data_IF_522155804302
#
_entry.id   IF_522155804302
#
_cell.length_a   1.000
_cell.length_b   1.000
_cell.length_c   1.000
_cell.angle_alpha   90.00
_cell.angle_beta   90.00
_cell.angle_gamma   90.00
#
_symmetry.space_group_name_H-M   'P 1'
#
loop_
_entity.id
_entity.type
_entity.pdbx_description
1 polymer ?
#
# COMPACT_ATOMS: atom_id res chain seq x y z
N UNK A 1 -37.70 -69.04 -44.04
CA UNK A 1 -36.19 -69.72 -43.49
C UNK A 1 -35.20 -67.99 -43.34
N UNK A 2 -35.20 -67.67 -44.66
CA UNK A 2 -34.63 -65.85 -44.70
C UNK A 2 -34.81 -64.75 -43.16
N UNK A 3 -36.72 -64.67 -43.18
CA UNK A 3 -36.61 -64.03 -42.39
C UNK A 3 -36.66 -64.30 -40.80
N UNK A 4 -36.39 -65.21 -40.90
CA UNK A 4 -37.12 -66.00 -38.91
C UNK A 4 -35.52 -65.69 -38.39
N UNK A 5 -33.79 -65.80 -39.57
CA UNK A 5 -32.47 -65.59 -39.25
C UNK A 5 -32.82 -63.90 -38.87
N UNK A 6 -33.03 -63.26 -39.44
CA UNK A 6 -32.96 -61.80 -39.38
C UNK A 6 -33.76 -61.48 -38.12
N UNK A 7 -34.52 -62.02 -37.91
CA UNK A 7 -35.42 -62.02 -36.15
C UNK A 7 -34.66 -62.27 -35.15
N UNK A 8 -34.42 -63.46 -35.28
CA UNK A 8 -33.18 -63.76 -34.33
C UNK A 8 -31.61 -63.03 -34.18
N UNK A 9 -31.37 -62.69 -35.08
CA UNK A 9 -30.07 -61.78 -35.13
C UNK A 9 -30.61 -60.15 -34.69
N UNK A 10 -31.95 -59.80 -34.95
CA UNK A 10 -32.14 -58.40 -34.38
C UNK A 10 -32.61 -58.38 -32.64
N UNK A 11 -33.14 -59.43 -32.19
CA UNK A 11 -33.34 -59.45 -31.32
C UNK A 11 -32.22 -59.55 -29.82
N UNK A 12 -31.34 -60.52 -30.88
CA UNK A 12 -29.75 -61.22 -30.07
C UNK A 12 -29.07 -59.61 -29.92
N UNK A 13 -29.31 -58.34 -31.16
CA UNK A 13 -28.44 -57.16 -30.72
C UNK A 13 -28.83 -56.36 -29.95
N UNK A 14 -30.25 -56.57 -30.16
CA UNK A 14 -31.07 -55.65 -28.96
C UNK A 14 -30.96 -56.07 -27.62
N UNK A 15 -30.48 -57.47 -26.99
CA UNK A 15 -30.05 -58.18 -25.83
C UNK A 15 -28.97 -57.12 -25.46
N UNK A 16 -27.74 -57.52 -26.38
CA UNK A 16 -26.41 -57.42 -26.24
C UNK A 16 -26.86 -55.62 -26.20
N UNK A 17 -27.41 -54.45 -26.73
CA UNK A 17 -27.35 -53.23 -26.48
C UNK A 17 -27.96 -52.82 -25.22
N UNK A 18 -29.01 -53.44 -24.75
CA UNK A 18 -29.97 -53.63 -23.70
C UNK A 18 -28.50 -54.06 -22.14
N UNK A 19 -27.69 -54.84 -22.38
CA UNK A 19 -26.49 -54.98 -21.23
C UNK A 19 -25.59 -54.18 -21.52
N UNK A 20 -24.96 -53.54 -22.72
CA UNK A 20 -23.98 -52.65 -22.25
C UNK A 20 -24.69 -51.31 -21.65
N UNK A 21 -25.76 -50.64 -22.10
CA UNK A 21 -26.58 -49.12 -21.31
C UNK A 21 -26.33 -50.13 -19.71
N UNK A 22 -26.67 -51.06 -19.26
CA UNK A 22 -26.69 -51.50 -17.91
C UNK A 22 -25.24 -51.53 -17.30
N UNK A 23 -24.30 -51.98 -18.09
CA UNK A 23 -22.99 -51.70 -17.68
C UNK A 23 -22.58 -50.13 -16.91
N UNK A 24 -22.66 -49.56 -18.83
CA UNK A 24 -22.39 -47.92 -18.62
C UNK A 24 -23.09 -47.47 -17.16
N UNK A 25 -24.50 -47.47 -16.87
CA UNK A 25 -25.39 -47.18 -16.39
C UNK A 25 -24.46 -47.36 -14.51
N UNK A 26 -24.20 -48.59 -14.47
CA UNK A 26 -23.19 -49.03 -13.33
C UNK A 26 -21.58 -48.88 -13.05
N UNK A 27 -21.11 -48.29 -14.28
CA UNK A 27 -20.00 -47.46 -13.93
C UNK A 27 -20.13 -46.30 -13.84
N UNK A 28 -20.74 -45.30 -14.53
CA UNK A 28 -21.40 -44.08 -14.35
C UNK A 28 -21.94 -43.79 -12.79
N UNK A 29 -22.19 -45.05 -12.48
CA UNK A 29 -22.79 -44.55 -10.72
C UNK A 29 -21.42 -44.74 -9.46
N UNK A 30 -20.65 -45.44 -10.03
CA UNK A 30 -19.53 -45.85 -9.44
C UNK A 30 -18.55 -44.09 -9.43
N UNK A 31 -18.21 -43.95 -10.71
CA UNK A 31 -17.70 -42.70 -11.17
C UNK A 31 -18.28 -41.76 -10.35
N UNK A 32 -19.36 -41.36 -10.02
CA UNK A 32 -20.18 -39.85 -9.15
C UNK A 32 -19.94 -40.19 -7.55
N UNK A 33 -19.82 -41.36 -7.58
CA UNK A 33 -19.56 -41.53 -5.90
C UNK A 33 -18.08 -41.23 -5.23
N UNK A 34 -17.40 -41.69 -6.09
CA UNK A 34 -15.51 -41.26 -6.46
C UNK A 34 -15.45 -39.75 -6.03
N UNK A 35 -15.99 -39.54 -7.11
CA UNK A 35 -15.79 -37.50 -7.40
C UNK A 35 -16.10 -37.07 -6.27
N UNK A 36 -17.61 -37.64 -5.53
CA UNK A 36 -18.44 -37.07 -4.41
C UNK A 36 -17.21 -37.32 -3.35
N UNK A 37 -16.89 -38.29 -3.01
CA UNK A 37 -16.02 -38.47 -1.52
C UNK A 37 -14.48 -37.70 -1.81
N UNK A 38 -13.91 -37.59 -3.30
CA UNK A 38 -13.18 -37.01 -3.47
C UNK A 38 -13.18 -35.67 -2.98
N UNK A 39 -14.19 -35.01 -3.45
CA UNK A 39 -14.65 -33.40 -2.76
C UNK A 39 -14.70 -33.00 -1.94
N UNK A 40 -15.33 -34.20 -0.99
CA UNK A 40 -15.44 -33.70 0.25
C UNK A 40 -14.15 -34.38 0.96
N UNK A 41 -13.06 -34.91 0.78
CA UNK A 41 -11.84 -34.96 1.05
C UNK A 41 -11.17 -32.92 0.75
N UNK A 42 -11.09 -32.95 -0.18
CA UNK A 42 -11.05 -31.60 -0.46
C UNK A 42 -11.31 -30.49 0.41
N UNK A 43 -12.80 -30.73 0.53
CA UNK A 43 -13.17 -29.84 1.15
C UNK A 43 -12.57 -30.24 2.54
N UNK A 44 -12.39 -30.99 3.35
CA UNK A 44 -12.36 -31.56 4.84
C UNK A 44 -10.94 -30.78 4.75
N UNK A 45 -9.81 -30.77 3.77
CA UNK A 45 -8.74 -30.50 3.70
C UNK A 45 -8.60 -29.20 3.60
N UNK A 46 -9.58 -28.46 2.83
CA UNK A 46 -9.53 -26.98 2.77
C UNK A 46 -10.37 -26.46 3.98
N UNK A 47 -11.12 -27.08 5.14
CA UNK A 47 -11.55 -26.15 5.74
C UNK A 47 -10.97 -26.83 7.26
N UNK A 48 -9.47 -27.84 6.94
CA UNK A 48 -8.44 -27.71 8.06
C UNK A 48 -7.38 -26.59 7.80
N UNK A 49 -7.85 -25.71 7.20
CA UNK A 49 -6.76 -24.53 6.92
C UNK A 49 -7.41 -23.68 8.74
N UNK A 50 -6.64 -24.09 9.40
CA UNK A 50 -6.99 -23.42 10.98
C UNK A 50 -6.51 -21.85 11.07
N UNK A 51 -7.32 -21.39 11.24
CA UNK A 51 -7.44 -19.46 10.95
C UNK A 51 -6.01 -18.67 11.73
N UNK A 52 -5.22 -19.76 12.22
CA UNK A 52 -3.42 -19.64 13.04
C UNK A 52 -2.90 -19.08 11.81
N UNK A 53 -2.93 -19.82 10.32
CA UNK A 53 -2.09 -19.26 9.37
C UNK A 53 -2.59 -17.70 8.94
N UNK A 54 -3.69 -17.22 9.01
CA UNK A 54 -4.15 -15.79 8.24
C UNK A 54 -3.66 -15.21 9.78
N UNK A 55 -3.66 -15.12 11.30
CA UNK A 55 -3.33 -13.90 11.58
C UNK A 55 -1.33 -13.94 11.44
N UNK A 56 -0.78 -15.19 11.08
CA UNK A 56 0.33 -15.17 10.86
C UNK A 56 0.99 -14.02 9.46
N UNK A 57 0.34 -13.83 8.50
CA UNK A 57 0.14 -12.86 7.22
C UNK A 57 0.21 -11.64 7.63
N UNK A 58 -1.01 -11.17 9.11
CA UNK A 58 -1.21 -10.35 9.14
C UNK A 58 -0.59 -9.66 9.99
N UNK A 59 1.04 -10.97 10.98
CA UNK A 59 1.87 -10.25 11.87
C UNK A 59 3.27 -9.93 11.10
N UNK A 60 3.15 -10.20 9.82
CA UNK A 60 4.33 -9.35 8.88
C UNK A 60 4.25 -8.24 8.15
N UNK A 61 3.18 -7.48 8.68
CA UNK A 61 3.06 -5.79 8.95
C UNK A 61 4.02 -5.58 9.83
N UNK A 62 4.93 -5.80 10.29
CA UNK A 62 6.73 -5.36 10.59
C UNK A 62 7.08 -4.12 10.65
N UNK A 63 6.05 -3.10 11.46
CA UNK A 63 6.44 -1.78 11.64
C UNK A 63 7.54 -1.80 11.85
N UNK A 64 8.77 -1.58 10.70
CA UNK A 64 10.00 -0.76 10.89
C UNK A 64 9.97 0.43 12.32
N UNK A 65 10.27 -0.23 13.23
CA UNK A 65 10.61 0.91 14.14
C UNK A 65 12.13 1.20 14.24
N UNK A 66 12.03 2.45 13.79
CA UNK A 66 13.18 3.30 13.98
C UNK A 66 13.70 3.58 15.52
N UNK A 67 14.70 2.89 16.07
CA UNK A 67 14.25 2.80 17.38
C UNK A 67 14.76 4.82 17.80
N UNK A 68 13.78 4.82 19.17
CA UNK A 68 13.75 6.12 19.48
C UNK A 68 15.02 6.98 19.32
N UNK A 69 16.25 6.18 19.85
CA UNK A 69 16.99 7.23 19.95
C UNK A 69 17.56 8.02 18.82
N UNK A 70 17.64 7.23 17.50
CA UNK A 70 17.60 8.07 16.32
C UNK A 70 16.31 9.24 16.22
N UNK A 71 15.69 8.73 16.37
CA UNK A 71 14.92 10.34 16.85
C UNK A 71 14.92 11.38 17.40
N UNK A 72 15.94 11.65 18.25
CA UNK A 72 16.74 12.39 19.24
C UNK A 72 18.07 12.97 19.07
N UNK A 73 18.71 12.17 18.75
CA UNK A 73 20.21 12.70 17.17
C UNK A 73 19.23 13.96 16.17
N UNK A 74 18.35 12.97 15.38
CA UNK A 74 17.88 13.97 14.41
C UNK A 74 17.53 15.68 14.98
N UNK A 75 16.65 15.81 16.31
CA UNK A 75 16.22 16.96 16.61
C UNK A 75 17.58 17.26 17.31
N UNK A 76 18.19 16.55 17.80
CA UNK A 76 19.75 17.76 18.50
C UNK A 76 20.55 18.09 17.51
N UNK A 77 20.55 17.61 16.15
CA UNK A 77 21.37 17.95 14.93
C UNK A 77 20.53 19.12 14.54
N UNK A 78 19.45 19.12 14.35
CA UNK A 78 18.75 20.59 13.81
C UNK A 78 18.72 21.92 14.97
N UNK A 79 18.57 21.28 15.81
CA UNK A 79 18.99 22.60 17.09
C UNK A 79 20.10 22.86 16.75
N UNK A 80 21.11 22.19 16.74
CA UNK A 80 22.54 22.44 17.05
C UNK A 80 23.08 23.61 15.83
N UNK A 81 22.31 22.69 14.55
CA UNK A 81 22.77 23.62 13.50
C UNK A 81 21.79 25.00 13.58
N UNK A 82 20.23 25.15 13.79
CA UNK A 82 19.53 26.46 13.86
C UNK A 82 20.87 27.57 14.56
N UNK A 83 21.04 26.89 15.85
CA UNK A 83 21.87 27.32 16.62
C UNK A 83 23.25 28.29 16.21
N UNK A 84 23.93 27.17 15.54
CA UNK A 84 25.13 28.09 14.66
C UNK A 84 24.89 29.07 13.73
N UNK A 85 23.42 28.73 12.91
CA UNK A 85 23.09 29.39 11.90
C UNK A 85 22.98 30.71 12.54
N UNK A 86 21.97 31.20 13.60
CA UNK A 86 21.72 32.31 14.32
C UNK A 86 23.40 32.91 14.69
N UNK A 87 23.99 32.43 15.41
CA UNK A 87 25.63 33.10 16.12
C UNK A 87 26.03 33.20 14.36
N UNK A 88 26.26 32.55 13.25
CA UNK A 88 26.68 33.23 12.55
C UNK A 88 25.90 34.56 11.66
N UNK A 89 24.41 34.72 11.93
CA UNK A 89 24.07 36.24 11.51
C UNK A 89 24.10 36.99 12.24
N UNK A 90 24.23 36.71 13.44
CA UNK A 90 24.93 37.78 14.63
C UNK A 90 26.66 38.40 14.30
N UNK A 91 27.21 37.26 14.40
CA UNK A 91 28.31 37.96 13.80
C UNK A 91 28.61 38.36 12.97
N UNK A 92 28.19 37.88 11.80
CA UNK A 92 28.15 38.71 10.56
C UNK A 92 27.83 39.61 10.56
N UNK A 93 26.49 40.25 11.18
CA UNK A 93 26.10 41.47 11.52
C UNK A 93 26.92 42.45 12.21
N UNK A 94 27.82 42.09 13.38
CA UNK A 94 28.57 43.06 13.53
C UNK A 94 30.22 43.29 13.17
N UNK A 95 30.26 42.42 12.11
CA UNK A 95 31.31 42.58 11.42
C UNK A 95 31.21 43.28 9.94
N UNK A 96 30.20 43.02 9.15
CA UNK A 96 29.83 44.02 8.38
C UNK A 96 29.12 45.12 8.03
N UNK A 97 28.19 45.36 9.66
CA UNK A 97 27.45 46.93 10.07
C UNK A 97 26.30 46.44 9.34
N UNK A 98 25.20 47.28 9.81
CA UNK A 98 23.80 47.00 9.39
C UNK A 98 23.36 46.92 8.25
N UNK A 99 24.00 47.59 7.28
CA UNK A 99 23.30 48.24 5.28
C UNK A 99 23.73 46.92 4.57
N UNK A 100 24.67 46.29 5.11
CA UNK A 100 25.49 45.07 4.22
C UNK A 100 24.19 43.84 5.07
N UNK A 101 24.23 43.84 6.45
CA UNK A 101 23.49 42.44 6.85
C UNK A 101 21.66 42.53 6.58
N UNK A 102 20.75 43.97 6.67
CA UNK A 102 19.87 44.06 6.01
C UNK A 102 19.66 43.24 4.61
N UNK A 103 20.53 44.18 3.69
CA UNK A 103 20.68 43.47 2.07
C UNK A 103 20.87 41.84 1.70
N UNK A 104 21.70 41.65 2.95
CA UNK A 104 22.04 40.11 2.86
C UNK A 104 20.63 39.56 3.62
N UNK A 105 20.35 39.30 4.80
CA UNK A 105 19.19 39.37 4.98
C UNK A 105 17.46 39.49 4.02
N UNK A 106 17.22 40.35 3.08
CA UNK A 106 16.51 40.30 2.39
C UNK A 106 16.74 39.42 1.00
N UNK A 107 18.11 39.67 0.07
CA UNK A 107 17.99 38.42 -0.53
C UNK A 107 18.14 37.12 0.50
N UNK A 108 18.34 36.27 1.54
CA UNK A 108 18.24 35.22 1.69
C UNK A 108 16.62 34.90 2.31
N UNK A 109 16.19 35.66 2.74
CA UNK A 109 14.42 35.83 2.79
C UNK A 109 13.95 35.73 1.30
N UNK A 110 14.62 35.97 0.52
CA UNK A 110 13.81 36.07 -0.92
C UNK A 110 14.24 34.68 -1.18
N UNK A 111 15.33 33.97 -1.56
CA UNK A 111 15.64 32.77 -1.64
C UNK A 111 15.02 31.72 -0.96
N UNK A 112 14.90 31.96 0.21
CA UNK A 112 14.05 31.24 1.21
C UNK A 112 12.43 30.82 0.96
N UNK A 113 11.86 32.19 0.27
CA UNK A 113 10.63 32.27 -0.03
C UNK A 113 10.11 31.32 -1.42
N UNK A 114 11.63 31.53 -2.40
CA UNK A 114 11.32 31.08 -3.61
C UNK A 114 12.05 29.39 -3.70
N UNK A 115 12.71 28.96 -2.33
CA UNK A 115 12.72 27.54 -2.07
C UNK A 115 11.21 26.96 -1.56
N UNK A 116 10.34 27.74 -0.83
CA UNK A 116 9.74 27.52 -0.11
C UNK A 116 8.16 27.50 -0.90
N UNK A 117 7.81 28.39 -2.04
CA UNK A 117 6.95 28.60 -3.31
C UNK A 117 7.13 27.79 -4.16
N UNK A 118 8.49 27.29 -4.48
CA UNK A 118 8.84 27.02 -6.24
C UNK A 118 9.28 25.41 -5.74
N UNK A 119 10.42 25.56 -5.21
CA UNK A 119 11.01 24.02 -4.73
C UNK A 119 10.61 23.29 -4.55
N UNK A 120 9.78 23.44 -3.15
CA UNK A 120 9.33 22.22 -2.46
C UNK A 120 7.99 21.50 -3.06
N UNK A 121 7.26 22.51 -3.50
CA UNK A 121 6.12 21.97 -4.49
C UNK A 121 6.82 21.13 -5.35
N UNK A 122 7.33 21.38 -6.37
CA UNK A 122 8.08 20.66 -7.37
C UNK A 122 8.93 19.68 -6.91
N UNK A 123 9.44 19.58 -5.48
CA UNK A 123 9.81 18.23 -5.52
C UNK A 123 8.76 17.26 -5.14
N UNK A 124 7.91 18.17 -4.53
CA UNK A 124 6.72 16.81 -3.94
C UNK A 124 6.20 16.49 -5.44
N UNK A 125 6.21 17.32 -6.35
CA UNK A 125 5.41 17.08 -7.16
C UNK A 125 6.23 15.80 -8.09
N UNK A 126 7.55 16.13 -8.08
CA UNK A 126 8.57 14.81 -8.68
C UNK A 126 8.46 13.68 -8.44
N UNK A 127 8.16 13.57 -6.18
CA UNK A 127 8.63 12.68 -5.63
C UNK A 127 6.79 11.77 -5.63
N UNK A 128 5.48 12.99 -5.97
CA UNK A 128 4.73 11.92 -5.89
C UNK A 128 3.82 11.28 -7.10
N UNK A 129 4.49 12.36 -8.36
CA UNK A 129 3.75 11.88 -9.74
C UNK A 129 5.06 11.55 -10.60
N UNK A 130 6.33 11.60 -10.41
CA UNK A 130 7.41 11.14 -10.96
C UNK A 130 8.21 9.26 -10.91
N UNK A 131 8.07 9.48 -9.42
CA UNK A 131 8.52 8.43 -8.39
C UNK A 131 7.63 7.32 -9.09
N UNK A 132 6.55 7.02 -8.46
CA UNK A 132 5.44 6.31 -9.29
C UNK A 132 5.24 5.84 -10.62
N UNK A 133 5.20 7.16 -11.66
CA UNK A 133 5.28 6.77 -13.42
C UNK A 133 6.97 5.89 -13.09
N UNK A 134 7.85 6.20 -12.83
CA UNK A 134 9.11 5.38 -12.66
C UNK A 134 9.11 4.00 -12.49
N UNK A 135 7.99 3.80 -11.18
CA UNK A 135 8.20 2.53 -10.70
C UNK A 135 7.05 1.74 -11.50
N UNK A 136 5.97 2.41 -11.45
CA UNK A 136 4.91 1.30 -12.16
C UNK A 136 5.21 0.38 -13.51
N UNK A 137 6.24 1.04 -14.14
CA UNK A 137 6.67 -0.03 -15.48
C UNK A 137 7.36 -1.71 -15.12
N UNK A 138 7.72 -1.73 -13.66
CA UNK A 138 8.08 -2.89 -13.21
C UNK A 138 7.29 -3.58 -11.81
N UNK A 139 6.37 -2.67 -11.74
CA UNK A 139 4.96 -3.63 -11.17
C UNK A 139 4.42 -3.89 -12.27
N UNK A 140 4.63 -5.54 -13.23
CA UNK A 140 3.88 -6.06 -13.78
C UNK A 140 3.24 -6.46 -13.15
N UNK A 141 1.49 -6.26 -12.78
CA UNK A 141 0.88 -6.86 -11.95
C UNK A 141 0.68 -8.32 -12.74
N UNK A 142 0.92 -9.76 -12.31
CA UNK A 142 1.16 -10.61 -13.23
C UNK A 142 -1.07 -10.72 -13.62
N UNK A 143 -0.79 -10.27 -14.84
CA UNK A 143 -1.66 -10.43 -15.59
C UNK A 143 -2.64 -11.66 -15.41
N UNK A 144 -3.35 -12.05 -14.64
CA UNK A 144 -4.31 -13.13 -14.15
C UNK A 144 -5.29 -13.49 -15.25
N UNK A 145 -4.03 -14.29 -16.13
CA UNK A 145 -4.23 -15.18 -17.20
C UNK A 145 -5.23 -16.17 -16.78
N UNK A 146 -6.03 -15.72 -17.66
CA UNK A 146 -7.32 -16.66 -17.96
C UNK A 146 -7.84 -17.46 -17.08
N UNK A 147 -8.33 -17.07 -16.08
CA UNK A 147 -8.52 -18.39 -14.75
C UNK A 147 -9.45 -19.49 -15.57
N UNK A 148 -9.19 -20.35 -15.77
CA UNK A 148 -10.17 -20.90 -16.54
C UNK A 148 -11.48 -21.36 -15.93
N UNK A 149 -13.11 -21.52 -16.21
CA UNK A 149 -14.09 -21.38 -15.87
C UNK A 149 -13.93 -23.32 -15.02
N UNK A 150 -13.13 -24.07 -15.09
CA UNK A 150 -12.77 -24.97 -13.91
C UNK A 150 -12.10 -25.11 -12.98
N UNK A 151 -11.13 -23.93 -12.81
CA UNK A 151 -10.39 -23.74 -11.71
C UNK A 151 -10.79 -23.60 -10.06
N UNK A 152 -10.15 -24.11 -9.52
CA UNK A 152 -10.28 -24.65 -8.05
C UNK A 152 -11.24 -23.36 -8.01
N UNK A 153 -10.51 -22.25 -8.39
CA UNK A 153 -10.89 -20.38 -7.74
C UNK A 153 -12.31 -20.27 -8.30
N UNK A 154 -12.58 -21.06 -9.56
CA UNK A 154 -13.96 -20.42 -9.97
C UNK A 154 -15.02 -21.12 -9.42
N UNK A 155 -14.80 -22.73 -8.79
CA UNK A 155 -15.64 -23.10 -7.74
C UNK A 155 -15.71 -22.61 -6.57
N UNK A 156 -14.55 -22.17 -5.91
CA UNK A 156 -14.34 -21.58 -4.63
C UNK A 156 -15.33 -19.78 -4.62
N UNK A 157 -15.11 -19.22 -5.85
CA UNK A 157 -15.82 -18.16 -6.26
C UNK A 157 -17.62 -18.73 -6.10
N UNK A 158 -18.00 -19.56 -6.85
CA UNK A 158 -19.53 -20.28 -6.50
C UNK A 158 -19.65 -20.50 -5.69
N UNK A 159 -19.24 -21.23 -4.69
CA UNK A 159 -19.13 -21.52 -3.10
C UNK A 159 -19.56 -20.36 -2.19
N UNK A 160 -18.63 -19.00 -2.79
CA UNK A 160 -18.76 -18.10 -1.52
C UNK A 160 -18.88 -16.73 -2.49
N UNK A 161 -20.53 -16.59 -3.05
CA UNK A 161 -21.02 -15.44 -3.95
C UNK A 161 -21.34 -14.43 -3.05
N UNK A 162 -21.00 -14.37 -1.54
CA UNK A 162 -21.39 -13.10 -1.10
C UNK A 162 -20.03 -12.33 -0.91
N UNK A 163 -18.65 -12.67 -1.26
CA UNK A 163 -17.42 -12.16 -1.10
C UNK A 163 -17.33 -11.41 -2.54
N UNK A 164 -16.80 -9.57 -2.58
CA UNK A 164 -17.11 -9.12 -3.15
C UNK A 164 -15.63 -9.70 -4.24
N UNK A 165 -14.51 -10.26 -3.48
CA UNK A 165 -13.55 -11.27 -4.98
C UNK A 165 -14.35 -12.01 -5.58
N UNK A 166 -15.18 -12.99 -5.24
CA UNK A 166 -15.97 -13.86 -5.92
C UNK A 166 -16.91 -13.73 -6.69
N UNK A 167 -17.06 -12.31 -6.72
CA UNK A 167 -18.30 -11.58 -7.42
C UNK A 167 -17.47 -10.75 -8.68
N UNK A 168 -16.37 -10.43 -8.15
CA UNK A 168 -15.51 -10.27 -9.66
C UNK A 168 -15.07 -11.38 -10.45
N UNK A 169 -15.30 -12.22 -9.92
CA UNK A 169 -14.85 -13.36 -10.59
C UNK A 169 -15.50 -13.95 -11.49
N UNK A 170 -17.03 -13.86 -10.82
CA UNK A 170 -18.17 -14.75 -11.24
C UNK A 170 -19.07 -13.76 -12.50
N UNK A 171 -18.94 -12.44 -12.15
CA UNK A 171 -19.37 -11.64 -12.84
C UNK A 171 -19.02 -11.78 -14.06
N UNK A 172 -17.56 -12.41 -14.69
CA UNK A 172 -16.95 -11.83 -15.55
C UNK A 172 -16.93 -10.77 -16.10
N UNK A 173 -17.54 -10.18 -15.94
CA UNK A 173 -17.57 -8.10 -16.17
C UNK A 173 -16.82 -7.96 -16.88
N UNK A 174 -16.91 -8.18 -18.44
CA UNK A 174 -15.71 -7.25 -19.40
C UNK A 174 -15.83 -5.72 -18.71
N UNK A 175 -17.13 -5.57 -18.51
CA UNK A 175 -17.29 -4.03 -18.06
C UNK A 175 -15.97 -2.81 -17.38
N UNK A 176 -15.62 -3.91 -16.61
CA UNK A 176 -14.56 -3.42 -15.66
C UNK A 176 -13.56 -3.52 -16.74
N UNK A 177 -13.32 -4.17 -18.32
CA UNK A 177 -11.76 -4.29 -18.99
C UNK A 177 -12.29 -2.45 -19.55
N UNK A 178 -13.90 -2.20 -20.02
CA UNK A 178 -13.92 -1.09 -21.16
C UNK A 178 -13.70 0.55 -19.45
N UNK A 179 -14.06 -0.04 -18.59
CA UNK A 179 -13.54 1.03 -17.63
C UNK A 179 -12.05 1.07 -17.40
N UNK A 180 -11.49 0.08 -17.68
CA UNK A 180 -10.04 0.17 -17.44
C UNK A 180 -9.63 0.87 -18.88
N UNK A 181 -10.17 0.11 -20.44
CA UNK A 181 -9.95 1.05 -21.15
C UNK A 181 -10.25 2.73 -21.61
N UNK A 182 -10.99 3.22 -20.79
CA UNK A 182 -11.20 4.82 -20.53
C UNK A 182 -10.36 5.11 -19.67
N UNK A 183 -9.93 4.41 -18.57
CA UNK A 183 -8.73 4.87 -17.36
C UNK A 183 -7.83 4.74 -17.93
N UNK A 184 -7.38 3.81 -19.42
CA UNK A 184 -5.93 4.17 -20.04
C UNK A 184 -5.91 5.00 -20.88
N UNK A 185 -7.22 5.68 -21.65
CA UNK A 185 -7.50 6.36 -22.33
C UNK A 185 -7.45 7.77 -21.68
N UNK A 186 -7.81 8.27 -20.90
CA UNK A 186 -7.77 9.22 -19.69
C UNK A 186 -6.32 8.94 -19.17
N UNK A 187 -5.53 7.87 -19.06
CA UNK A 187 -4.23 8.02 -18.15
C UNK A 187 -3.58 8.40 -19.22
N UNK A 188 -3.89 8.35 -20.36
CA UNK A 188 -3.16 8.81 -21.71
C UNK A 188 -2.96 10.10 -22.21
N UNK A 189 -4.25 11.05 -22.51
CA UNK A 189 -4.45 12.17 -21.94
C UNK A 189 -3.51 13.09 -21.08
N UNK A 190 -3.74 12.33 -19.84
CA UNK A 190 -3.41 12.86 -18.30
C UNK A 190 -1.38 12.37 -18.76
N UNK A 191 -1.32 11.25 -19.09
CA UNK A 191 0.27 11.37 -19.80
C UNK A 191 1.01 12.60 -20.81
N UNK A 192 -0.06 12.96 -21.68
CA UNK A 192 0.15 14.34 -22.70
C UNK A 192 0.51 15.40 -22.41
N UNK A 193 -0.24 15.83 -21.09
CA UNK A 193 -0.22 16.56 -20.80
C UNK A 193 1.01 16.96 -19.55
N UNK A 194 1.26 15.95 -18.95
CA UNK A 194 2.70 15.84 -18.31
C UNK A 194 3.59 15.49 -19.09
N UNK A 195 3.58 15.45 -19.96
CA UNK A 195 5.22 15.63 -21.18
C UNK A 195 4.84 17.14 -21.53
N UNK A 196 3.84 17.81 -21.78
CA UNK A 196 3.69 19.17 -22.18
C UNK A 196 4.28 20.02 -20.87
N UNK A 197 3.84 20.05 -19.71
CA UNK A 197 4.52 20.42 -18.73
C UNK A 197 5.67 20.40 -18.24
N UNK A 198 6.08 19.18 -18.32
CA UNK A 198 7.72 18.42 -18.18
C UNK A 198 8.83 19.59 -19.24
N UNK A 199 7.93 19.38 -20.70
CA UNK A 199 8.65 20.09 -21.52
C UNK A 199 8.72 21.73 -21.19
N UNK A 200 7.68 22.51 -20.68
CA UNK A 200 7.34 23.53 -20.45
C UNK A 200 8.18 23.97 -19.41
N UNK A 201 8.56 23.66 -18.78
CA UNK A 201 9.50 23.48 -17.30
C UNK A 201 10.46 22.98 -18.17
N UNK A 202 11.07 22.64 -18.70
CA UNK A 202 12.39 22.26 -19.20
C UNK A 202 12.76 23.66 -20.30
N UNK A 203 12.01 23.98 -20.86
CA UNK A 203 12.12 25.32 -21.57
C UNK A 203 12.40 26.54 -20.49
N UNK A 204 11.66 26.91 -19.40
CA UNK A 204 11.33 27.86 -18.81
C UNK A 204 12.77 27.54 -17.82
N UNK A 205 13.65 26.36 -17.51
CA UNK A 205 15.15 25.91 -16.94
C UNK A 205 16.02 26.01 -17.94
N UNK A 206 15.80 26.21 -18.87
CA UNK A 206 16.96 26.57 -20.08
C UNK A 206 16.64 28.48 -20.10
N UNK A 207 15.88 29.11 -20.10
CA UNK A 207 16.01 30.38 -19.77
C UNK A 207 17.15 31.14 -19.07
N UNK A 208 17.86 32.31 -19.65
CA UNK A 208 18.55 32.98 -19.19
C UNK A 208 17.58 33.55 -17.93
N UNK A 209 18.06 33.89 -16.88
CA UNK A 209 18.21 34.14 -15.13
C UNK A 209 17.00 35.52 -15.69
N UNK A 210 17.33 36.22 -16.70
CA UNK A 210 16.28 37.77 -16.57
C UNK A 210 15.19 37.72 -16.90
N UNK A 211 15.01 36.59 -17.95
CA UNK A 211 13.67 36.02 -18.67
C UNK A 211 13.08 35.50 -17.81
N UNK A 212 13.63 34.13 -17.25
CA UNK A 212 13.14 33.25 -16.29
C UNK A 212 12.28 34.71 -15.38
N UNK A 213 12.52 35.58 -14.86
CA UNK A 213 12.15 35.98 -13.83
C UNK A 213 10.92 37.18 -14.41
N UNK A 214 11.11 37.49 -15.45
CA UNK A 214 9.89 37.90 -16.24
C UNK A 214 9.42 37.06 -16.81
N UNK A 215 9.45 36.09 -17.01
CA UNK A 215 8.56 34.87 -16.99
C UNK A 215 7.20 34.48 -16.04
N UNK A 216 8.34 34.44 -14.78
CA UNK A 216 7.69 33.75 -13.20
C UNK A 216 6.75 35.01 -12.93
N UNK A 217 6.74 35.93 -13.15
CA UNK A 217 5.98 37.49 -12.85
C UNK A 217 4.65 37.18 -13.53
N UNK A 218 5.16 37.68 -15.05
CA UNK A 218 3.84 37.51 -15.92
C UNK A 218 2.75 35.97 -15.43
N UNK A 219 3.70 34.98 -15.05
CA UNK A 219 2.90 33.58 -14.72
C UNK A 219 2.09 33.67 -13.48
N UNK A 220 2.58 34.17 -12.40
CA UNK A 220 2.29 34.44 -11.09
C UNK A 220 1.16 35.67 -11.43
N UNK A 221 1.27 36.53 -12.23
CA UNK A 221 0.21 37.71 -12.01
C UNK A 221 -0.98 37.22 -12.98
N UNK A 222 -0.69 36.05 -13.94
CA UNK A 222 -2.01 35.22 -14.90
C UNK A 222 -2.63 34.73 -13.81
N UNK A 223 -1.73 33.58 -12.95
CA UNK A 223 -2.50 32.56 -12.29
C UNK A 223 -3.00 33.46 -11.22
N UNK A 224 -2.51 34.49 -10.59
CA UNK A 224 -3.18 35.04 -9.62
C UNK A 224 -4.47 35.69 -10.14
N UNK A 225 -4.84 36.44 -11.62
CA UNK A 225 -6.14 37.17 -12.22
C UNK A 225 -7.25 36.45 -12.62
N UNK A 226 -6.48 34.85 -13.19
CA UNK A 226 -7.05 33.83 -13.21
C UNK A 226 -8.01 33.39 -11.96
N UNK A 227 -7.41 33.00 -10.98
CA UNK A 227 -7.94 32.42 -9.29
C UNK A 227 -8.45 33.78 -8.49
N UNK A 228 -8.64 34.55 -9.28
CA UNK A 228 -9.15 35.98 -8.74
C UNK A 228 -10.49 36.38 -9.15
N UNK A 229 -10.57 35.77 -11.03
CA UNK A 229 -11.51 35.66 -11.48
C UNK A 229 -12.17 34.15 -11.20
N UNK A 230 -12.06 33.09 -11.09
CA UNK A 230 -12.21 31.77 -11.00
C UNK A 230 -13.43 32.18 -10.01
N UNK A 231 -12.59 33.33 -8.66
CA UNK A 231 -12.96 33.12 -7.82
C UNK A 231 -14.26 33.89 -7.62
N UNK A 232 -14.26 35.35 -7.84
CA UNK A 232 -15.60 35.94 -8.82
C UNK A 232 -16.76 35.57 -9.11
N UNK A 233 -16.14 34.43 -10.31
CA UNK A 233 -17.41 33.86 -10.78
C UNK A 233 -17.86 32.98 -9.64
N UNK A 234 -17.30 32.28 -9.40
CA UNK A 234 -17.53 31.36 -8.31
C UNK A 234 -18.62 31.87 -7.35
N UNK A 235 -17.57 33.01 -6.89
CA UNK A 235 -18.90 33.74 -5.76
C UNK A 235 -20.36 34.31 -6.35
N UNK A 236 -20.14 34.89 -7.68
CA UNK A 236 -21.52 34.99 -8.16
C UNK A 236 -22.52 34.23 -8.34
N UNK A 237 -21.86 32.70 -8.75
CA UNK A 237 -22.84 31.83 -8.88
C UNK A 237 -23.04 30.73 -7.81
N UNK A 238 -21.95 30.71 -6.69
CA UNK A 238 -22.64 29.94 -5.60
C UNK A 238 -22.02 30.82 -4.61
N UNK A 239 -22.71 31.13 -3.92
CA UNK A 239 -22.13 32.01 -2.42
C UNK A 239 -22.68 30.96 -1.40
N UNK A 240 -23.50 30.53 -1.18
CA UNK A 240 -23.48 29.29 -0.01
C UNK A 240 -22.66 28.57 0.39
N UNK A 241 -21.29 28.45 -0.93
CA UNK A 241 -20.68 26.63 -0.41
C UNK A 241 -19.04 27.56 -0.85
N UNK A 242 -18.77 29.08 -0.37
CA UNK A 242 -17.71 29.72 -0.24
C UNK A 242 -17.92 30.81 0.54
N UNK A 243 -18.53 31.29 1.32
CA UNK A 243 -18.29 31.54 2.98
C UNK A 243 -17.38 30.48 3.99
N UNK A 244 -17.80 29.53 4.30
CA UNK A 244 -17.63 27.98 4.47
C UNK A 244 -16.09 27.59 4.29
N UNK A 245 -15.65 27.68 2.92
CA UNK A 245 -14.17 27.69 2.40
C UNK A 245 -13.12 28.66 2.70
N UNK A 246 -14.13 30.12 2.71
CA UNK A 246 -12.81 31.19 3.00
C UNK A 246 -12.90 31.17 4.37
N UNK A 247 -13.61 31.06 5.25
CA UNK A 247 -13.84 31.36 6.97
C UNK A 247 -12.43 29.65 7.18
N UNK A 248 -12.85 28.15 6.38
CA UNK A 248 -11.90 27.03 7.09
C UNK A 248 -10.27 27.40 6.58
N UNK A 249 -9.94 27.99 5.75
CA UNK A 249 -8.81 28.65 5.15
C UNK A 249 -8.75 29.86 6.12
N UNK A 250 -9.22 30.80 6.55
CA UNK A 250 -8.99 31.70 7.76
C UNK A 250 -8.84 30.89 9.39
N UNK A 251 -9.34 29.96 9.46
CA UNK A 251 -9.32 28.69 10.49
C UNK A 251 -7.72 27.93 10.95
N UNK A 252 -7.29 27.63 9.22
CA UNK A 252 -6.44 26.70 9.76
C UNK A 252 -5.43 27.01 10.36
N UNK A 253 -4.97 27.92 10.42
CA UNK A 253 -3.74 29.10 10.82
C UNK A 253 -4.20 29.11 12.42
N UNK A 254 -5.08 29.73 12.57
CA UNK A 254 -5.82 29.51 14.18
C UNK A 254 -5.67 28.35 15.02
N UNK A 255 -6.24 27.30 13.99
CA UNK A 255 -6.29 25.81 14.76
C UNK A 255 -4.71 25.33 15.12
N UNK A 256 -4.20 25.45 14.11
CA UNK A 256 -2.55 25.10 14.01
C UNK A 256 -2.10 26.05 15.49
N UNK A 257 -2.42 27.28 15.85
CA UNK A 257 -1.58 27.77 16.91
C UNK A 257 -1.90 27.30 18.21
N UNK A 258 -3.72 27.07 18.29
CA UNK A 258 -4.24 26.46 19.30
C UNK A 258 -3.69 24.75 19.52
N UNK A 259 -3.33 24.17 18.81
CA UNK A 259 -2.63 22.98 18.49
C UNK A 259 -1.45 23.22 19.50
N UNK A 260 -0.51 23.57 18.61
CA UNK A 260 0.55 24.03 19.36
C UNK A 260 0.73 24.43 20.91
N UNK A 261 -0.12 25.61 21.08
CA UNK A 261 -0.48 25.64 22.61
C UNK A 261 -0.80 24.52 23.51
N UNK A 262 -1.51 23.98 22.84
CA UNK A 262 -2.57 22.62 24.14
C UNK A 262 -1.46 21.38 23.75
N UNK A 263 -0.44 21.41 23.43
CA UNK A 263 0.56 20.34 23.78
C UNK A 263 1.60 20.59 24.26
N UNK A 264 2.04 22.39 23.68
CA UNK A 264 3.09 22.70 24.80
C UNK A 264 2.76 22.42 26.71
N UNK A 265 0.96 22.86 26.82
CA UNK A 265 0.52 22.32 28.31
C UNK A 265 0.26 21.11 28.64
N UNK A 266 0.15 20.15 27.65
CA UNK A 266 0.40 18.75 27.97
C UNK A 266 1.65 18.37 28.37
N UNK A 267 2.95 18.59 27.56
CA UNK A 267 3.93 18.45 28.33
C UNK A 267 4.38 19.15 29.72
N UNK A 268 4.05 20.22 30.10
CA UNK A 268 4.05 20.94 31.32
C UNK A 268 3.56 20.14 32.10
N UNK A 269 2.20 19.66 32.13
CA UNK A 269 1.54 18.98 33.20
C UNK A 269 2.49 17.27 33.46
N UNK A 270 2.77 16.85 32.47
CA UNK A 270 3.47 15.57 32.63
C UNK A 270 5.04 15.62 33.15
N UNK A 271 5.83 16.87 33.00
CA UNK A 271 6.36 17.62 34.06
C UNK A 271 6.45 17.19 35.65
N UNK A 272 5.26 17.87 35.67
CA UNK A 272 4.79 18.30 37.09
C UNK A 272 4.37 17.20 37.91
N UNK A 273 3.78 16.18 36.93
CA UNK A 273 3.20 14.73 37.55
C UNK A 273 4.72 14.05 37.97
N UNK A 274 5.57 13.79 36.83
CA UNK A 274 7.01 13.17 37.06
C UNK A 274 7.71 13.39 38.07
N UNK A 275 8.06 14.86 38.65
CA UNK A 275 8.47 14.92 39.74
C UNK A 275 7.61 15.14 40.84
N UNK A 276 6.35 15.36 41.13
CA UNK A 276 5.39 14.95 42.52
C UNK A 276 5.73 13.60 42.82
N UNK A 277 6.19 12.17 41.85
CA UNK A 277 6.38 11.19 42.05
C UNK A 277 7.91 10.88 42.75
N UNK A 278 8.92 11.84 42.03
CA UNK A 278 9.79 11.31 42.31
C UNK A 278 10.84 11.67 44.16
N UNK A 279 9.82 12.34 45.15
CA UNK A 279 10.03 12.70 46.23
C UNK A 279 9.77 11.77 47.12
N UNK A 280 8.73 10.86 47.01
CA UNK A 280 8.13 9.94 48.17
C UNK A 280 8.97 8.70 47.75
N UNK A 281 10.32 8.28 47.37
CA UNK A 281 10.97 7.04 47.64
C UNK A 281 12.12 7.48 48.54
N UNK A 282 11.30 7.60 49.72
CA UNK A 282 12.36 7.41 50.76
C UNK A 282 13.36 6.01 50.66
N UNK A 283 14.58 5.80 50.98
CA UNK A 283 15.12 4.44 50.92
C UNK A 283 14.41 3.32 52.25
N UNK A 284 13.66 2.35 51.58
CA UNK A 284 13.29 1.71 52.68
C UNK A 284 14.48 0.18 53.23
N UNK A 285 14.85 0.46 54.33
CA UNK A 285 15.64 -0.74 54.55
C UNK A 285 16.20 -1.64 54.14
N UNK A 286 17.05 -1.92 53.32
CA UNK A 286 17.73 -2.99 53.06
C UNK A 286 17.29 -4.35 54.51
N UNK A 287 16.15 -5.34 54.11
CA UNK A 287 15.79 -6.75 54.58
C UNK A 287 16.79 -7.76 53.98
N UNK A 288 16.95 -8.67 54.76
CA UNK A 288 17.69 -10.13 54.21
C UNK A 288 17.47 -10.43 53.01
N UNK A 289 18.46 -10.77 52.73
CA UNK A 289 18.47 -11.35 51.21
C UNK A 289 18.79 -13.07 51.52
N UNK A 290 17.01 -13.20 51.13
CA UNK A 290 16.60 -14.62 51.05
C UNK A 290 17.46 -15.58 49.24
N UNK A 291 17.88 -15.70 49.85
CA UNK A 291 18.84 -17.27 48.91
C UNK A 291 17.88 -18.20 48.58
N UNK A 292 17.12 -17.93 47.13
CA UNK A 292 16.04 -18.92 47.37
C UNK A 292 17.32 -20.09 46.07
N UNK A 293 17.57 -20.83 46.50
CA UNK A 293 17.69 -22.33 46.52
C UNK A 293 16.81 -23.39 45.83
N UNK A 294 16.83 -24.10 44.38
CA UNK A 294 16.04 -25.18 44.06
C UNK A 294 14.76 -24.51 42.68
N UNK A 295 15.14 -25.42 41.94
CA UNK A 295 15.05 -26.90 41.48
C UNK A 295 14.89 -27.09 40.07
N UNK A 296 15.46 -28.24 39.24
CA UNK A 296 15.31 -28.67 38.41
C UNK A 296 14.55 -28.77 37.06
N UNK A 297 14.89 -28.05 36.25
CA UNK A 297 14.48 -27.71 34.53
C UNK A 297 14.74 -28.94 33.97
N UNK A 298 15.50 -30.12 34.82
CA UNK A 298 15.57 -31.44 33.85
C UNK A 298 14.66 -32.04 33.33
N UNK A 299 13.73 -31.51 32.05
CA UNK A 299 12.71 -32.60 32.22
C UNK A 299 11.83 -31.98 30.76
N UNK A 300 11.97 -31.88 29.75
CA UNK A 300 11.89 -31.13 28.30
C UNK A 300 13.27 -31.61 26.82
N UNK A 301 13.56 -32.50 27.50
CA UNK A 301 14.71 -33.40 26.12
C UNK A 301 14.55 -34.43 25.78
N UNK A 302 13.11 -35.11 26.05
CA UNK A 302 12.40 -36.78 25.59
C UNK A 302 11.37 -36.61 24.70
N UNK A 303 10.75 -35.87 23.96
CA UNK A 303 9.73 -36.06 22.64
C UNK A 303 10.55 -35.27 21.52
N UNK A 304 11.60 -35.51 21.08
CA UNK A 304 12.17 -35.47 19.61
C UNK A 304 12.93 -36.48 18.89
N UNK A 305 12.85 -37.88 19.68
CA UNK A 305 13.52 -39.15 19.06
C UNK A 305 12.43 -40.47 17.98
N UNK A 306 11.32 -39.44 18.05
CA UNK A 306 10.54 -41.09 17.15
C UNK A 306 9.38 -40.03 15.69
N UNK A 307 10.65 -39.66 15.16
CA UNK A 307 9.66 -39.71 13.55
C UNK A 307 11.30 -39.69 12.26
N UNK A 308 11.96 -40.13 12.32
CA UNK A 308 12.72 -40.64 11.63
C UNK A 308 13.05 -41.62 11.09
N UNK A 309 11.85 -42.52 10.19
CA UNK A 309 11.70 -43.61 9.38
C UNK A 309 11.41 -43.43 8.03
N UNK A 310 11.91 -43.42 7.28
CA UNK A 310 11.01 -44.05 5.65
C UNK A 310 10.40 -42.82 4.96
N UNK A 311 10.80 -42.27 3.51
CA UNK A 311 10.49 -42.40 2.70
C UNK A 311 11.22 -41.91 1.46
N UNK A 312 12.21 -43.10 0.91
CA UNK A 312 12.83 -43.28 -0.18
C UNK A 312 11.85 -43.48 -1.37
N UNK A 313 11.34 -42.63 -2.45
CA UNK A 313 11.20 -43.33 -3.41
C UNK A 313 11.49 -42.28 -4.74
N UNK A 314 12.20 -42.49 -5.66
CA UNK A 314 11.83 -42.22 -7.19
C UNK A 314 12.38 -41.13 -7.62
N UNK A 315 13.22 -40.59 -8.40
CA UNK A 315 13.84 -40.07 -8.97
C UNK A 315 12.44 -40.40 -10.44
N UNK A 316 11.79 -39.39 -11.06
CA UNK A 316 11.12 -39.39 -12.36
C UNK A 316 11.80 -38.39 -13.13
N UNK A 317 13.02 -38.81 -14.02
CA UNK A 317 13.39 -38.33 -14.81
C UNK A 317 12.09 -38.09 -16.21
N UNK A 318 11.70 -36.89 -16.43
CA UNK A 318 11.12 -36.55 -17.79
C UNK A 318 12.12 -36.00 -18.80
N UNK A 319 12.21 -36.89 -20.14
CA UNK A 319 12.67 -36.96 -20.75
C UNK A 319 12.34 -35.60 -22.17
N UNK A 320 12.39 -34.93 -22.81
CA UNK A 320 11.86 -33.85 -23.24
C UNK A 320 11.75 -34.21 -24.57
N UNK A 321 10.95 -34.67 -25.94
CA UNK A 321 10.97 -34.99 -26.89
C UNK A 321 11.33 -33.78 -27.82
N UNK A 322 12.25 -33.80 -28.19
CA UNK A 322 13.28 -32.89 -29.67
C UNK A 322 12.50 -33.57 -31.08
N UNK A 323 11.85 -32.20 -31.25
CA UNK A 323 11.37 -32.35 -33.04
C UNK A 323 12.15 -31.84 -33.60
N UNK A 324 12.05 -32.60 -35.06
CA UNK A 324 12.61 -32.37 -35.67
C UNK A 324 12.54 -30.92 -36.52
#
# INVERSE_FOLDING_TARGET
IRSHRVMTWLNQAKTDANREVVILRAARRDYLTFAELRIQRLVEEACSFTPEEEEEIQSSKTKHYIPKYYRQIGWTIIVLYCLVCAFYICSFGINYGQEITVLWLSTFSLGAAEELIVLVPFKLFMLFYLLPSLLTPRLEVPRVRWVPRYSATHQAARAYPHLRASKLILENDYSVQDELVQMKLASHHHSWTRIMMAALTLIITIMPLTVQEFFLEIMIAAFFNTSVLVFVQGHANYPEFFYPCAVALLLVPILNRLFRWWNKKRQKKKQQDGNAQGACDSPLPKGPSIRFWAKDEDFMDRSKEHSRTKSKSRAFSYLSPRRK
#
